data_IF_345862298524
#
_entry.id   IF_345862298524
#
_cell.length_a   1.000
_cell.length_b   1.000
_cell.length_c   1.000
_cell.angle_alpha   90.00
_cell.angle_beta   90.00
_cell.angle_gamma   90.00
#
_symmetry.space_group_name_H-M   'P 1'
#
loop_
_entity.id
_entity.type
_entity.pdbx_description
1 polymer ?
#
# COMPACT_ATOMS: atom_id res chain seq x y z
N UNK A 1 4.18 -24.13 -5.19
CA UNK A 1 2.93 -23.07 -5.82
C UNK A 1 3.83 -21.45 -6.01
N UNK A 2 2.95 -20.59 -6.61
CA UNK A 2 3.25 -19.54 -7.43
C UNK A 2 3.54 -18.77 -6.53
N UNK A 3 4.22 -18.25 -6.13
CA UNK A 3 4.06 -16.73 -5.20
C UNK A 3 3.74 -15.66 -6.06
N UNK A 4 2.39 -14.84 -5.82
CA UNK A 4 2.05 -13.77 -6.37
C UNK A 4 2.43 -12.61 -5.72
N UNK A 5 2.70 -11.53 -5.97
CA UNK A 5 3.16 -10.02 -5.58
C UNK A 5 1.70 -9.55 -4.88
N UNK A 6 1.50 -9.47 -3.51
CA UNK A 6 0.67 -7.95 -3.25
C UNK A 6 0.97 -6.49 -3.15
N UNK A 7 0.39 -5.69 -3.74
CA UNK A 7 0.80 -4.47 -3.01
C UNK A 7 -0.10 -3.06 -2.33
N UNK A 8 0.51 -2.83 -1.41
CA UNK A 8 0.28 -1.98 -0.36
C UNK A 8 0.60 -0.91 -0.47
N UNK A 9 -0.19 0.57 -0.51
CA UNK A 9 0.13 1.96 -1.15
C UNK A 9 -0.12 2.43 0.45
N UNK A 10 0.90 3.39 1.23
CA UNK A 10 0.40 4.73 2.03
C UNK A 10 0.85 5.86 1.88
N UNK A 11 -0.45 6.75 2.00
CA UNK A 11 0.11 7.81 2.01
C UNK A 11 -0.24 8.48 3.04
N UNK A 12 0.65 9.62 3.40
CA UNK A 12 1.42 10.03 4.48
C UNK A 12 1.73 11.88 4.54
N UNK A 13 1.73 12.57 5.72
CA UNK A 13 1.76 13.40 5.29
C UNK A 13 3.16 14.16 5.65
N UNK A 14 4.30 13.19 6.18
CA UNK A 14 5.87 13.49 5.86
C UNK A 14 6.44 11.72 4.93
N UNK A 15 7.22 11.89 4.40
CA UNK A 15 8.10 10.93 3.89
C UNK A 15 8.60 10.01 4.94
N UNK A 16 8.51 10.14 6.49
CA UNK A 16 9.49 8.88 6.87
C UNK A 16 8.57 7.70 7.19
N UNK A 17 9.29 6.96 7.09
CA UNK A 17 8.66 5.18 7.46
C UNK A 17 7.40 4.99 8.56
N UNK A 18 7.79 5.29 9.57
CA UNK A 18 6.88 5.99 10.74
C UNK A 18 5.97 6.72 10.98
N UNK A 19 5.47 8.07 10.27
CA UNK A 19 4.47 8.67 10.15
C UNK A 19 3.53 8.16 9.64
N UNK A 20 2.17 8.42 10.15
CA UNK A 20 0.75 7.50 10.39
C UNK A 20 0.04 7.84 9.26
N UNK A 21 -0.28 6.71 8.41
CA UNK A 21 -1.02 7.01 7.26
C UNK A 21 -2.22 7.55 7.32
N UNK A 22 -2.27 8.40 6.23
CA UNK A 22 -3.89 9.08 6.13
C UNK A 22 -4.39 8.56 5.32
N UNK A 23 -4.27 7.97 4.37
CA UNK A 23 -4.80 7.05 3.30
C UNK A 23 -3.84 6.21 2.29
N UNK A 24 -4.76 5.22 2.01
CA UNK A 24 -4.14 3.96 1.52
C UNK A 24 -4.88 3.21 0.47
N UNK A 25 -4.01 2.16 0.01
CA UNK A 25 -4.89 1.54 -1.09
C UNK A 25 -4.03 0.44 -1.23
N UNK A 26 -5.04 -1.08 -1.29
CA UNK A 26 -4.19 -2.64 -1.49
C UNK A 26 -5.00 -3.19 -2.75
N UNK A 27 -3.97 -3.95 -3.15
CA UNK A 27 -3.98 -4.89 -4.28
C UNK A 27 -3.97 -6.38 -3.83
N UNK A 28 -4.82 -7.07 -3.80
CA UNK A 28 -4.17 -8.49 -3.32
C UNK A 28 -4.35 -9.65 -4.86
N UNK A 29 -3.39 -10.03 -5.39
CA UNK A 29 -3.15 -10.16 -6.09
C UNK A 29 -3.51 -12.11 -6.05
N UNK A 30 -2.65 -12.42 -4.54
CA UNK A 30 -2.91 -13.55 -3.30
C UNK A 30 -4.59 -14.22 -3.59
N UNK A 31 -5.29 -12.81 -3.95
CA UNK A 31 -7.21 -13.90 -3.37
C UNK A 31 -7.59 -13.97 -4.70
N UNK A 32 -7.05 -13.88 -6.22
CA UNK A 32 -7.76 -14.69 -7.51
C UNK A 32 -8.07 -13.83 -8.06
N UNK A 33 -9.10 -13.97 -9.01
CA UNK A 33 -10.36 -13.26 -9.60
C UNK A 33 -11.49 -13.19 -9.20
N UNK A 34 -11.92 -13.53 -7.99
CA UNK A 34 -13.27 -13.44 -7.80
C UNK A 34 -12.91 -12.24 -6.94
N UNK A 35 -13.88 -11.35 -7.03
CA UNK A 35 -14.00 -10.43 -6.41
C UNK A 35 -15.15 -10.08 -5.64
N UNK A 36 -15.08 -11.43 -4.14
CA UNK A 36 -15.38 -11.74 -3.65
C UNK A 36 -15.84 -10.80 -2.65
N UNK A 37 -15.31 -9.73 -1.85
CA UNK A 37 -15.46 -8.94 -0.87
C UNK A 37 -14.02 -8.26 -1.10
N UNK A 38 -14.84 -6.59 -2.32
CA UNK A 38 -13.56 -5.72 -1.38
C UNK A 38 -14.33 -5.15 -0.29
N UNK A 39 -13.42 -5.64 0.57
CA UNK A 39 -13.91 -5.18 2.09
C UNK A 39 -13.39 -3.75 2.03
N UNK A 40 -14.44 -2.45 2.33
CA UNK A 40 -14.42 -1.59 2.23
C UNK A 40 -13.72 -0.97 3.96
N UNK A 41 -12.85 -1.22 4.04
CA UNK A 41 -11.62 -1.35 5.30
C UNK A 41 -12.22 0.27 5.58
N UNK A 42 -12.44 1.00 6.55
CA UNK A 42 -12.16 2.38 6.53
C UNK A 42 -10.33 2.41 7.13
N UNK A 43 -9.63 1.91 8.07
CA UNK A 43 -8.55 2.12 8.55
C UNK A 43 -7.79 1.08 8.11
N UNK A 44 -6.67 1.78 7.75
CA UNK A 44 -5.28 1.18 7.32
C UNK A 44 -4.88 -0.35 8.01
N UNK A 45 -4.84 -1.05 7.60
CA UNK A 45 -3.72 -2.68 7.99
C UNK A 45 -2.86 -2.54 8.85
N UNK A 46 -2.21 -1.17 8.43
CA UNK A 46 -1.15 -0.82 9.62
C UNK A 46 -1.19 0.70 10.01
N UNK A 47 -0.23 1.21 11.27
CA UNK A 47 -0.61 2.57 11.74
C UNK A 47 0.95 3.28 10.51
N UNK A 48 1.61 2.98 10.12
CA UNK A 48 2.58 3.07 9.25
C UNK A 48 3.38 1.92 8.61
N UNK A 49 4.56 2.28 7.52
CA UNK A 49 5.16 1.78 6.35
C UNK A 49 6.07 0.46 7.56
N UNK A 50 6.63 1.56 8.83
CA UNK A 50 7.63 0.25 9.73
C UNK A 50 6.96 -1.06 10.23
N UNK A 51 5.70 -0.69 10.41
CA UNK A 51 4.91 -1.94 11.56
C UNK A 51 4.33 -2.80 10.08
N UNK A 52 4.43 -2.74 9.00
CA UNK A 52 3.97 -3.50 7.93
C UNK A 52 5.45 -4.39 7.72
N UNK A 53 6.45 -3.33 7.57
CA UNK A 53 7.57 -4.14 7.27
C UNK A 53 8.11 -5.32 8.19
N UNK A 54 7.86 -4.80 9.31
CA UNK A 54 7.39 -5.74 10.62
C UNK A 54 6.58 -7.36 10.34
N UNK A 55 5.85 -6.89 9.53
CA UNK A 55 4.96 -8.25 9.05
C UNK A 55 5.31 -8.71 7.69
N UNK A 56 6.76 -8.27 7.02
CA UNK A 56 7.61 -8.99 6.17
C UNK A 56 7.08 -8.18 4.88
N UNK A 57 6.81 -7.11 5.03
CA UNK A 57 6.29 -6.20 3.45
C UNK A 57 7.89 -5.91 3.32
N UNK A 58 7.83 -5.39 2.02
CA UNK A 58 9.12 -4.44 1.66
C UNK A 58 9.16 -3.22 1.19
N UNK A 59 9.44 -2.04 1.51
CA UNK A 59 9.76 -1.36 0.91
C UNK A 59 10.32 -1.33 -0.76
N UNK A 60 9.22 -0.60 -1.81
CA UNK A 60 9.84 -0.83 -3.14
C UNK A 60 9.63 0.54 -3.66
N UNK A 61 9.05 1.37 -3.46
CA UNK A 61 9.26 2.46 -3.89
C UNK A 61 9.02 3.43 -2.30
N UNK A 62 9.70 5.05 -2.37
CA UNK A 62 9.16 6.26 -1.32
C UNK A 62 9.43 7.32 -1.94
N UNK A 63 8.47 8.57 -1.95
CA UNK A 63 8.43 9.81 -2.28
C UNK A 63 9.53 10.68 -1.64
N UNK A 64 10.25 11.05 -2.33
CA UNK A 64 11.65 12.08 -2.05
C UNK A 64 11.01 13.17 -1.14
N UNK A 65 11.71 13.71 -0.21
CA UNK A 65 11.89 14.66 0.66
C UNK A 65 12.51 15.85 -0.23
N UNK A 66 11.26 16.59 -0.96
CA UNK A 66 11.19 17.81 -1.97
C UNK A 66 11.03 18.78 -1.16
N UNK A 67 12.16 19.64 -1.33
CA UNK A 67 12.44 20.94 -0.50
C UNK A 67 11.23 21.87 -1.33
N UNK A 68 10.17 22.16 -1.16
CA UNK A 68 9.32 23.17 -1.85
C UNK A 68 9.80 24.63 -1.45
N UNK A 69 10.02 25.42 -2.15
CA UNK A 69 9.87 26.71 -2.15
C UNK A 69 8.27 27.29 -1.97
N UNK A 70 8.33 28.30 -1.23
CA UNK A 70 6.93 28.67 -1.08
C UNK A 70 6.26 29.20 -2.50
N UNK A 71 6.44 29.16 -3.31
CA UNK A 71 5.25 29.46 -4.62
C UNK A 71 5.32 27.83 -5.30
N UNK A 72 5.81 27.02 -5.56
CA UNK A 72 5.81 26.00 -5.71
C UNK A 72 5.01 25.06 -5.00
N UNK A 73 4.13 25.52 -3.77
CA UNK A 73 3.48 25.02 -2.92
C UNK A 73 1.46 25.07 -3.71
N UNK A 74 1.64 26.19 -4.34
CA UNK A 74 0.51 26.58 -4.69
C UNK A 74 -0.02 26.02 -6.10
N UNK A 75 1.07 25.46 -6.93
CA UNK A 75 0.63 25.01 -8.72
C UNK A 75 0.59 23.39 -8.07
N UNK A 76 0.87 22.68 -6.69
CA UNK A 76 0.78 20.91 -7.31
C UNK A 76 -0.06 20.53 -6.21
N UNK A 77 -0.61 21.45 -5.53
CA UNK A 77 -1.37 20.85 -4.08
C UNK A 77 -0.73 20.02 -3.35
N UNK A 78 -0.98 19.50 -2.09
CA UNK A 78 -0.12 18.85 -0.93
C UNK A 78 -0.37 17.69 -1.66
N UNK A 79 0.44 16.82 -2.64
CA UNK A 79 0.75 15.71 -3.15
C UNK A 79 1.42 15.32 -1.50
N UNK A 80 0.34 13.71 -1.17
CA UNK A 80 0.90 13.22 -0.25
C UNK A 80 2.14 12.49 -0.34
N UNK A 81 3.03 12.37 0.35
CA UNK A 81 4.19 11.42 0.16
C UNK A 81 3.78 9.86 0.34
N UNK A 82 4.32 9.05 -0.41
CA UNK A 82 3.41 7.93 -1.39
C UNK A 82 4.96 6.55 -0.61
N UNK A 83 4.30 5.51 0.02
CA UNK A 83 5.12 4.44 0.52
C UNK A 83 4.70 3.66 -0.66
N UNK A 84 5.27 2.58 -1.14
CA UNK A 84 4.48 1.44 -2.12
C UNK A 84 5.67 0.36 -1.34
N UNK A 85 4.64 -0.70 -0.90
CA UNK A 85 5.41 -1.91 0.13
C UNK A 85 4.48 -3.27 -0.81
N UNK A 86 5.41 -4.12 -1.02
CA UNK A 86 5.03 -5.47 -1.90
C UNK A 86 5.48 -6.51 -0.76
N UNK A 87 4.59 -8.03 -0.92
CA UNK A 87 4.66 -9.06 -0.14
C UNK A 87 4.13 -10.14 -1.23
N UNK A 88 5.16 -11.28 -1.00
CA UNK A 88 5.03 -12.30 -1.74
C UNK A 88 4.33 -12.92 -0.80
N UNK A 89 2.68 -13.33 -1.67
CA UNK A 89 2.27 -14.36 -0.72
C UNK A 89 2.06 -15.53 -2.06
N UNK A 90 1.01 -16.81 -1.34
CA UNK A 90 0.60 -18.00 -2.19
C UNK A 90 -0.39 -17.40 -2.61
N UNK A 91 -0.54 -17.69 -4.35
CA UNK A 91 -1.96 -18.01 -4.63
C UNK A 91 -3.37 -18.65 -4.26
N UNK A 92 -4.19 -18.68 -3.83
CA UNK A 92 -5.37 -18.99 -3.18
C UNK A 92 -6.16 -19.11 -4.38
N UNK A 93 -6.35 -20.89 -4.21
CA UNK A 93 -7.33 -21.32 -4.95
C UNK A 93 -8.46 -20.69 -4.85
N UNK A 94 -9.58 -20.99 -6.27
CA UNK A 94 -10.57 -19.95 -6.22
C UNK A 94 -11.59 -21.79 -5.44
N UNK A 95 -12.63 -21.15 -4.68
CA UNK A 95 -13.55 -21.99 -4.31
C UNK A 95 -14.44 -21.83 -5.07
N UNK A 96 -14.66 -22.37 -6.29
CA UNK A 96 -15.85 -22.80 -7.17
C UNK A 96 -15.40 -22.92 -8.74
N UNK A 97 -14.51 -23.52 -9.17
CA UNK A 97 -14.51 -24.04 -10.29
C UNK A 97 -14.37 -25.68 -10.15
N UNK A 98 -15.60 -26.22 -9.27
CA UNK A 98 -15.83 -27.46 -9.60
C UNK A 98 -17.20 -27.80 -10.10
N UNK A 99 -17.17 -28.63 -11.14
CA UNK A 99 -18.28 -29.78 -12.25
C UNK A 99 -18.95 -28.40 -13.34
#
# INVERSE_FOLDING_TARGET
>A
MSAVQDILVFFQTTPALDAQVVAWARYEASKGTGLGDLVEESDPPYHNAMAAMRDGWQVIQMSELKHRSPQEGYELGPLPYQIVLSKFNELQKEEGATS
#
